data_IF_650996165318
#
_entry.id   IF_650996165318
#
_cell.length_a   1.000
_cell.length_b   1.000
_cell.length_c   1.000
_cell.angle_alpha   90.00
_cell.angle_beta   90.00
_cell.angle_gamma   90.00
#
_symmetry.space_group_name_H-M   'P 1'
#
loop_
_entity.id
_entity.type
_entity.pdbx_description
1 polymer ?
#
# COMPACT_ATOMS: atom_id res chain seq x y z
N UNK A 1 1.53 3.67 -2.20
CA UNK A 1 1.15 3.03 -3.28
C UNK A 1 0.32 2.99 -4.28
N UNK A 2 0.60 2.81 -5.32
CA UNK A 2 -0.52 2.96 -6.90
C UNK A 2 -0.72 1.62 -7.05
N UNK A 3 -2.10 1.15 -7.07
CA UNK A 3 -2.47 -0.33 -7.30
C UNK A 3 -2.95 -1.36 -6.64
N UNK A 4 -3.45 -1.81 -6.10
CA UNK A 4 -4.80 -2.84 -5.09
C UNK A 4 -4.32 -4.57 -5.16
N UNK A 5 -4.42 -4.44 -6.97
CA UNK A 5 -5.09 -6.19 -7.30
C UNK A 5 -4.11 -6.97 -7.06
N UNK A 6 -3.62 -7.49 -8.23
CA UNK A 6 -2.75 -8.86 -8.21
C UNK A 6 -1.38 -8.13 -7.59
N UNK A 7 -0.17 -7.65 -7.70
CA UNK A 7 0.26 -6.69 -7.85
C UNK A 7 0.65 -5.67 -6.14
N UNK A 8 -0.38 -5.12 -6.09
CA UNK A 8 -0.52 -4.66 -4.72
C UNK A 8 -0.48 -5.45 -3.73
N UNK A 9 -0.99 -7.07 -3.58
CA UNK A 9 -0.98 -7.75 -2.73
C UNK A 9 0.90 -8.35 -2.55
N UNK A 10 0.71 -8.40 -3.65
CA UNK A 10 2.34 -8.87 -3.85
C UNK A 10 3.39 -7.75 -3.03
N UNK A 11 3.53 -6.30 -3.27
CA UNK A 11 3.86 -5.40 -2.88
C UNK A 11 3.48 -4.94 -1.29
N UNK A 12 2.73 -5.20 -0.71
CA UNK A 12 2.16 -5.19 0.58
C UNK A 12 2.86 -6.28 0.86
N UNK A 13 2.95 -7.39 0.77
CA UNK A 13 3.41 -8.44 1.62
C UNK A 13 4.85 -8.21 1.16
N UNK A 14 5.95 -7.70 1.05
CA UNK A 14 7.06 -7.40 0.20
C UNK A 14 7.60 -6.68 1.42
N UNK A 15 6.27 -5.18 1.35
CA UNK A 15 7.00 -4.08 2.29
C UNK A 15 7.02 -4.51 4.26
N UNK A 16 6.18 -5.19 4.07
CA UNK A 16 6.14 -5.91 5.65
C UNK A 16 7.19 -6.76 5.87
N UNK A 17 7.63 -7.53 4.96
CA UNK A 17 8.34 -8.69 4.92
C UNK A 17 9.62 -8.27 5.16
N UNK A 18 10.35 -7.42 4.07
CA UNK A 18 11.35 -6.76 3.99
C UNK A 18 12.36 -6.67 5.34
N UNK A 19 12.41 -5.87 6.17
CA UNK A 19 12.65 -6.16 7.55
C UNK A 19 13.58 -7.42 8.48
N UNK A 20 12.59 -8.17 8.25
CA UNK A 20 12.65 -9.45 8.44
C UNK A 20 13.50 -10.40 7.55
N UNK A 21 13.65 -10.23 6.43
CA UNK A 21 14.92 -10.83 5.45
C UNK A 21 16.19 -10.29 5.49
N UNK A 22 15.96 -8.94 5.40
CA UNK A 22 17.15 -7.85 5.06
C UNK A 22 17.39 -7.26 6.28
N UNK A 23 18.76 -6.90 6.13
CA UNK A 23 19.58 -6.09 7.32
C UNK A 23 18.91 -4.39 6.16
N UNK A 24 17.97 -3.42 6.53
CA UNK A 24 17.32 -2.38 5.89
C UNK A 24 18.08 -1.52 6.12
N UNK A 25 18.42 -0.28 5.92
CA UNK A 25 19.15 1.26 6.33
C UNK A 25 17.78 1.63 6.87
N UNK A 26 16.35 1.58 6.22
CA UNK A 26 15.44 1.81 6.28
C UNK A 26 14.02 0.94 6.22
N UNK A 27 13.25 0.72 6.77
CA UNK A 27 12.06 -0.06 7.55
C UNK A 27 11.25 0.84 6.64
N UNK A 28 10.45 -0.20 5.79
CA UNK A 28 9.08 0.34 5.00
C UNK A 28 7.98 0.85 5.69
N UNK A 29 7.45 2.02 5.34
CA UNK A 29 5.92 2.17 6.36
C UNK A 29 4.75 2.43 5.56
N UNK A 30 3.39 1.44 5.42
CA UNK A 30 2.57 1.05 4.70
C UNK A 30 1.69 2.57 4.88
N UNK A 31 2.02 3.32 4.63
CA UNK A 31 1.40 4.81 4.52
C UNK A 31 -0.03 5.14 4.16
N UNK A 32 0.27 4.84 2.59
CA UNK A 32 -0.98 4.12 1.89
C UNK A 32 -0.79 3.88 0.66
N UNK A 33 -2.49 3.48 0.53
CA UNK A 33 -2.57 3.08 -1.18
C UNK A 33 -3.69 3.51 -1.42
N UNK A 34 -3.72 3.70 -3.31
CA UNK A 34 -4.11 4.34 -4.29
C UNK A 34 -5.17 3.40 -5.40
N UNK A 35 -6.38 3.42 -5.11
CA UNK A 35 -6.66 2.90 -6.36
C UNK A 35 -8.39 3.60 -7.09
N UNK A 36 -8.52 3.51 -8.50
CA UNK A 36 -9.54 4.32 -8.93
C UNK A 36 -11.17 3.65 -8.23
N UNK A 37 -11.09 2.42 -7.52
CA UNK A 37 -12.39 2.39 -7.33
C UNK A 37 -12.47 2.29 -5.30
N UNK A 38 -12.98 3.14 -5.24
CA UNK A 38 -12.93 3.41 -3.61
C UNK A 38 -13.69 2.21 -2.93
N UNK A 39 -14.62 1.54 -3.09
CA UNK A 39 -15.08 0.68 -1.85
C UNK A 39 -13.63 -0.41 -2.19
N UNK A 40 -13.31 -0.41 -3.21
CA UNK A 40 -12.51 -2.01 -3.46
C UNK A 40 -10.88 -1.36 -2.91
N UNK A 41 -10.68 -0.33 -2.89
CA UNK A 41 -8.96 0.00 -2.54
C UNK A 41 -9.46 0.63 -0.87
N UNK A 42 -10.20 1.07 0.13
CA UNK A 42 -10.75 0.63 0.83
C UNK A 42 -10.75 -0.70 1.74
N UNK A 43 -11.14 -1.43 1.10
CA UNK A 43 -11.54 -2.97 1.44
C UNK A 43 -9.73 -3.55 1.92
N UNK A 44 -9.25 -3.03 0.26
CA UNK A 44 -7.43 -3.51 -0.04
C UNK A 44 -6.68 -3.19 1.01
N UNK A 45 -6.90 -1.64 1.71
CA UNK A 45 -6.26 -1.01 2.94
C UNK A 45 -6.57 -1.65 4.68
N UNK A 46 -7.61 -1.93 4.53
CA UNK A 46 -7.99 -2.87 5.80
C UNK A 46 -7.46 -4.24 5.51
N UNK A 47 -7.85 -4.99 4.85
CA UNK A 47 -7.16 -6.16 4.64
C UNK A 47 -5.40 -6.44 4.37
N UNK A 48 -4.51 -5.31 4.05
CA UNK A 48 -3.68 -5.77 3.48
C UNK A 48 -2.79 -4.64 4.62
N UNK A 49 -3.45 -3.37 5.46
CA UNK A 49 -2.60 -2.83 6.26
C UNK A 49 -1.85 -1.92 6.37
N UNK A 50 -2.92 -1.23 5.65
CA UNK A 50 -1.98 0.09 4.87
C UNK A 50 -3.28 1.20 5.55
N UNK A 51 -1.88 2.42 6.24
CA UNK A 51 -2.72 3.38 7.49
C UNK A 51 -3.99 4.40 6.86
N UNK A 52 -3.48 4.67 5.12
CA UNK A 52 -4.38 5.57 4.67
C UNK A 52 -5.13 4.85 3.37
N UNK A 53 -5.99 5.21 2.71
CA UNK A 53 -6.56 4.77 1.07
C UNK A 53 -6.89 6.37 0.85
N UNK A 54 -6.77 6.17 -0.65
CA UNK A 54 -7.37 6.67 -1.51
C UNK A 54 -8.24 6.84 -3.11
N UNK A 55 -9.04 7.37 -3.44
CA UNK A 55 -9.31 6.89 -4.85
C UNK A 55 -8.91 8.01 -5.90
N UNK A 56 -8.49 9.29 -5.21
CA UNK A 56 -8.04 10.61 -6.66
C UNK A 56 -6.60 10.27 -6.68
N UNK A 57 -5.70 9.78 -7.17
CA UNK A 57 -4.61 9.88 -7.51
C UNK A 57 -4.10 11.39 -7.23
N UNK A 58 -4.52 12.15 -7.75
CA UNK A 58 -3.99 13.58 -8.08
C UNK A 58 -3.94 14.25 -6.82
N UNK A 59 -4.18 13.83 -5.55
CA UNK A 59 -4.22 14.52 -4.53
C UNK A 59 -3.02 14.14 -3.85
N UNK A 60 -2.65 13.75 -4.41
CA UNK A 60 -1.30 12.86 -3.35
C UNK A 60 0.26 13.26 -4.22
N UNK A 61 0.01 14.23 -5.22
CA UNK A 61 1.16 14.68 -6.31
C UNK A 61 1.79 16.19 -6.35
N UNK A 62 0.71 16.80 -5.16
CA UNK A 62 1.11 17.83 -4.80
C UNK A 62 1.81 17.78 -3.18
#
# INVERSE_FOLDING_TARGET
>A
MIGYKFMGKAHSHVYRDLPFYFDTEAVPVMRAIAGRDPDGTRAAAEKMGWAAYESQMERWMA
#
